data_IF_533683914816
#
_entry.id   IF_533683914816
#
_cell.length_a   1.000
_cell.length_b   1.000
_cell.length_c   1.000
_cell.angle_alpha   90.00
_cell.angle_beta   90.00
_cell.angle_gamma   90.00
#
_symmetry.space_group_name_H-M   'P 1'
#
loop_
_entity.id
_entity.type
_entity.pdbx_description
1 polymer ?
#
# COMPACT_ATOMS: atom_id res chain seq x y z
N UNK A 1 -4.73 18.80 -2.05
CA UNK A 1 -4.00 18.57 -1.06
C UNK A 1 -4.01 17.51 -0.53
N UNK A 2 -3.02 16.17 -1.60
CA UNK A 2 -3.03 15.22 -0.74
C UNK A 2 -1.84 14.76 0.28
N UNK A 3 -1.58 15.95 0.94
CA UNK A 3 -0.31 16.10 1.84
C UNK A 3 -0.70 16.15 3.34
N UNK A 4 -1.34 16.63 3.56
CA UNK A 4 -2.46 16.27 5.03
C UNK A 4 -3.23 15.31 5.58
N UNK A 5 -3.34 13.92 4.87
CA UNK A 5 -3.78 12.86 5.14
C UNK A 5 -2.08 11.88 5.45
N UNK A 6 -2.20 11.79 6.91
CA UNK A 6 -1.57 11.16 7.44
C UNK A 6 -1.76 9.10 7.33
N UNK A 7 -1.54 9.22 5.86
CA UNK A 7 -1.40 7.84 5.50
C UNK A 7 -0.84 6.77 5.51
N UNK A 8 -0.50 5.25 6.53
CA UNK A 8 -0.02 5.11 7.29
C UNK A 8 0.16 3.62 5.92
N UNK A 9 1.11 2.77 6.33
CA UNK A 9 1.45 1.98 5.88
C UNK A 9 1.78 0.49 6.75
N UNK A 10 0.93 -0.42 7.08
CA UNK A 10 1.51 -1.31 7.76
C UNK A 10 1.70 -2.31 6.85
N UNK A 11 3.10 -3.35 7.17
CA UNK A 11 3.28 -4.65 7.05
C UNK A 11 2.85 -5.74 7.84
N UNK A 12 1.93 -6.57 7.30
CA UNK A 12 1.71 -8.08 8.13
C UNK A 12 2.05 -9.07 7.28
N UNK A 13 1.88 -10.12 8.51
CA UNK A 13 2.40 -11.41 7.43
C UNK A 13 1.46 -11.96 6.14
N UNK A 14 0.35 -11.49 5.98
CA UNK A 14 -0.25 -11.73 5.14
C UNK A 14 -0.38 -10.68 3.78
N UNK A 15 0.56 -9.30 4.02
CA UNK A 15 0.10 -8.75 3.17
C UNK A 15 0.87 -6.84 3.66
N UNK A 16 0.39 -6.06 3.00
CA UNK A 16 0.73 -4.68 2.97
C UNK A 16 -0.91 -4.21 3.35
N UNK A 17 -1.08 -3.30 4.28
CA UNK A 17 -1.97 -2.37 4.83
C UNK A 17 -2.21 -1.30 4.61
N UNK A 18 -3.06 -0.58 4.46
CA UNK A 18 -3.27 0.90 4.12
C UNK A 18 -3.98 1.67 5.11
N UNK A 19 -3.48 2.25 5.79
CA UNK A 19 -4.48 2.84 6.85
C UNK A 19 -4.44 4.20 6.78
N UNK A 20 -5.85 4.89 7.28
CA UNK A 20 -6.32 6.21 6.99
C UNK A 20 -6.60 6.96 8.72
N UNK A 21 -5.89 7.72 9.37
CA UNK A 21 -6.52 8.14 10.59
C UNK A 21 -6.53 6.66 11.38
N UNK A 22 -5.81 5.93 11.09
CA UNK A 22 -5.65 4.73 11.69
C UNK A 22 -6.53 3.53 11.32
N UNK A 23 -7.58 3.86 10.91
CA UNK A 23 -8.59 2.95 9.68
C UNK A 23 -8.41 2.48 8.95
N UNK A 24 -7.94 0.99 8.67
CA UNK A 24 -7.53 0.15 7.61
C UNK A 24 -8.48 0.14 6.60
N UNK A 25 -8.18 1.03 5.55
CA UNK A 25 -8.84 1.30 4.26
C UNK A 25 -8.91 0.13 2.77
N UNK A 26 -7.55 0.01 3.11
CA UNK A 26 -7.33 -1.32 2.03
C UNK A 26 -5.99 -2.02 2.15
N UNK A 27 -6.27 -3.58 1.72
CA UNK A 27 -5.16 -4.43 2.12
C UNK A 27 -4.83 -4.92 0.81
N UNK A 28 -3.47 -5.90 0.38
CA UNK A 28 -2.74 -6.24 -0.48
C UNK A 28 -2.12 -7.15 0.01
N UNK A 29 -2.74 -8.06 -0.49
CA UNK A 29 -2.49 -9.33 -0.37
C UNK A 29 -1.26 -9.97 -0.90
N UNK A 30 0.11 -10.42 -0.34
CA UNK A 30 1.24 -10.97 -0.79
C UNK A 30 1.38 -11.14 -2.34
N UNK A 31 0.47 -12.45 -2.50
CA UNK A 31 0.33 -12.98 -3.90
C UNK A 31 0.07 -11.87 -5.02
N UNK A 32 -0.81 -10.96 -4.68
CA UNK A 32 -1.05 -9.71 -5.70
C UNK A 32 -0.47 -9.11 -5.85
N UNK A 33 0.85 -9.13 -4.93
CA UNK A 33 1.76 -7.90 -5.61
C UNK A 33 2.64 -8.35 -6.24
N UNK A 34 3.16 -7.56 -7.33
CA UNK A 34 3.96 -8.14 -8.51
C UNK A 34 5.56 -7.29 -7.75
N UNK A 35 5.61 -6.45 -7.31
CA UNK A 35 7.04 -5.52 -7.71
C UNK A 35 6.56 -4.30 -6.43
N UNK A 36 7.34 -4.15 -5.50
CA UNK A 36 7.39 -3.17 -4.55
C UNK A 36 8.23 -2.41 -4.96
N UNK A 37 8.39 -1.27 -5.00
CA UNK A 37 9.63 0.05 -5.14
C UNK A 37 9.19 1.35 -4.84
N UNK A 38 10.32 1.90 -4.88
CA UNK A 38 10.44 3.15 -4.23
C UNK A 38 11.12 4.62 -5.36
N UNK A 39 10.85 5.07 -5.50
CA UNK A 39 11.81 6.58 -6.59
C UNK A 39 10.94 7.90 -6.01
N UNK A 40 12.00 8.67 -5.62
CA UNK A 40 11.91 10.06 -5.47
C UNK A 40 11.17 10.76 -4.30
N UNK A 41 11.28 9.92 -3.10
CA UNK A 41 10.01 9.48 -1.64
C UNK A 41 8.72 9.30 -2.35
N UNK A 42 8.53 8.54 -3.36
CA UNK A 42 6.99 7.87 -3.58
C UNK A 42 7.37 6.47 -3.46
N UNK A 43 6.54 6.20 -3.04
CA UNK A 43 6.22 4.47 -2.58
C UNK A 43 5.11 3.76 -3.76
N UNK A 44 5.87 2.97 -4.80
CA UNK A 44 4.69 2.32 -5.53
C UNK A 44 4.72 0.50 -5.39
N UNK A 45 3.25 0.24 -5.10
CA UNK A 45 2.90 -1.02 -5.44
C UNK A 45 2.26 -1.68 -6.95
N UNK A 46 3.05 -2.31 -7.46
CA UNK A 46 2.74 -2.99 -8.63
C UNK A 46 1.87 -4.10 -8.12
N UNK A 47 0.57 -4.39 -8.29
CA UNK A 47 -0.22 -5.57 -8.41
C UNK A 47 -0.49 -6.27 -9.83
N UNK A 48 -0.93 -7.29 -9.53
CA UNK A 48 -1.42 -8.43 -10.64
C UNK A 48 -2.68 -7.56 -10.99
N UNK A 49 -2.90 -7.27 -12.46
CA UNK A 49 -4.17 -6.76 -13.15
C UNK A 49 -4.81 -8.35 -13.07
N UNK A 50 -5.99 -7.86 -12.18
CA UNK A 50 -7.45 -8.95 -12.55
C UNK A 50 -7.61 -8.80 -13.80
N UNK A 51 -7.39 -10.02 -14.70
CA UNK A 51 -8.15 -10.11 -16.21
C UNK A 51 -9.64 -10.46 -15.26
#
# INVERSE_FOLDING_TARGET
DLHNLDLLIGIASGGVAVYRKLICTSFYPWVNILKISFKRKKFFLHQRQKQ
#
